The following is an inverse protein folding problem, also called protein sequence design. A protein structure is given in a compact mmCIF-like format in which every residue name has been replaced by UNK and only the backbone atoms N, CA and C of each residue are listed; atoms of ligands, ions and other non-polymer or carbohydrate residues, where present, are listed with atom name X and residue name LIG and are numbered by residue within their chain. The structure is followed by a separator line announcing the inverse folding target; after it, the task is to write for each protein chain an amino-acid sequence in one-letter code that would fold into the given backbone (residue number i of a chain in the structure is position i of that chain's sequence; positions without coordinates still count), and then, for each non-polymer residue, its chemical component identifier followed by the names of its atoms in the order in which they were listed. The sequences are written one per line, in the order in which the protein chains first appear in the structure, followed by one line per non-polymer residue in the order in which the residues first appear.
data_IF_580951965603
#
_entry.id   IF_580951965603
#
_cell.length_a   1.000
_cell.length_b   1.000
_cell.length_c   1.000
_cell.angle_alpha   90.00
_cell.angle_beta   90.00
_cell.angle_gamma   90.00
#
_symmetry.space_group_name_H-M   'P 1'
#
loop_
_entity.id
_entity.type
_entity.pdbx_description
1 polymer ?
#
# COMPACT_ATOMS: atom_id res chain seq x y z
N UNK A 1 1.03 12.67 -8.47
CA UNK A 1 2.03 12.60 -7.85
C UNK A 1 2.64 10.99 -7.31
N UNK A 2 2.06 10.33 -7.06
CA UNK A 2 2.72 9.26 -6.59
C UNK A 2 2.28 8.62 -7.79
N UNK A 3 1.44 8.60 -8.60
CA UNK A 3 2.52 8.00 -10.10
C UNK A 3 3.44 8.32 -10.78
N UNK A 4 3.83 9.48 -10.62
CA UNK A 4 4.44 10.00 -11.23
C UNK A 4 6.15 9.81 -10.51
N UNK A 5 6.27 9.05 -9.03
CA UNK A 5 6.78 8.16 -8.19
C UNK A 5 7.17 7.33 -8.20
N UNK A 6 6.36 6.26 -8.76
CA UNK A 6 6.29 5.04 -9.08
C UNK A 6 6.96 4.59 -10.71
N UNK A 7 6.39 5.58 -11.47
CA UNK A 7 6.67 5.78 -12.69
C UNK A 7 8.83 6.26 -12.93
N UNK A 8 9.34 6.86 -11.79
CA UNK A 8 10.39 6.89 -11.77
C UNK A 8 11.47 5.83 -11.28
N UNK A 9 10.54 4.97 -10.08
CA UNK A 9 10.93 3.64 -9.45
C UNK A 9 11.27 2.85 -11.18
N UNK A 10 10.03 2.43 -11.92
CA UNK A 10 9.91 1.86 -12.52
C UNK A 10 10.97 1.77 -13.69
N UNK A 11 11.63 3.30 -14.27
CA UNK A 11 12.58 3.39 -14.93
C UNK A 11 13.80 3.04 -14.33
N UNK A 12 14.28 2.94 -12.53
CA UNK A 12 15.14 2.66 -12.21
C UNK A 12 15.54 1.28 -12.06
N UNK A 13 14.25 0.45 -11.69
CA UNK A 13 14.57 -1.47 -12.17
C UNK A 13 14.94 -1.67 -13.35
N UNK A 14 14.50 -0.95 -14.72
CA UNK A 14 14.53 -1.02 -16.05
C UNK A 14 15.96 -1.12 -16.09
N UNK A 15 16.59 -0.06 -15.86
CA UNK A 15 17.62 0.45 -15.72
C UNK A 15 18.49 -0.85 -14.99
N UNK A 16 17.98 -1.09 -13.89
CA UNK A 16 19.04 -2.05 -13.20
C UNK A 16 18.95 -3.40 -14.16
N UNK A 17 17.84 -3.89 -14.21
CA UNK A 17 17.84 -5.07 -15.20
C UNK A 17 18.63 -5.09 -16.52
N UNK A 18 18.48 -3.83 -17.56
CA UNK A 18 19.50 -3.42 -18.62
C UNK A 18 20.72 -3.38 -17.82
N UNK A 19 21.45 -3.31 -16.62
CA UNK A 19 22.82 -3.01 -16.46
C UNK A 19 23.10 -4.96 -16.14
N UNK A 20 22.00 -5.40 -15.36
CA UNK A 20 22.07 -6.87 -15.33
C UNK A 20 22.35 -7.72 -16.33
N UNK A 21 21.43 -7.16 -17.85
CA UNK A 21 21.31 -8.26 -19.02
C UNK A 21 22.83 -8.17 -19.73
N UNK A 22 23.38 -7.22 -19.25
CA UNK A 22 25.27 -6.86 -19.89
C UNK A 22 25.94 -8.01 -18.92
N UNK A 23 25.98 -8.40 -17.86
CA UNK A 23 26.35 -9.10 -17.30
C UNK A 23 26.40 -10.89 -17.44
N UNK A 24 26.52 -10.37 -19.02
CA UNK A 24 26.77 -12.44 -19.29
C UNK A 24 28.30 -12.77 -19.00
N UNK A 25 27.95 -13.85 -17.93
CA UNK A 25 28.54 -14.97 -16.99
C UNK A 25 30.49 -14.97 -17.09
N UNK A 26 31.43 -14.90 -16.24
CA UNK A 26 32.31 -14.17 -15.20
C UNK A 26 33.30 -13.81 -16.04
N UNK A 27 33.54 -12.55 -15.69
CA UNK A 27 35.22 -12.39 -15.12
C UNK A 27 35.26 -11.68 -14.06
N UNK A 28 36.12 -12.26 -13.20
CA UNK A 28 36.83 -11.80 -12.20
C UNK A 28 36.77 -9.92 -11.55
N UNK A 29 36.82 -9.59 -12.76
CA UNK A 29 36.93 -8.14 -12.77
C UNK A 29 35.82 -7.13 -12.10
N UNK A 30 34.20 -7.86 -12.39
CA UNK A 30 33.16 -7.41 -12.38
C UNK A 30 32.49 -6.95 -10.91
N UNK A 31 33.56 -7.59 -10.10
CA UNK A 31 33.31 -7.41 -8.57
C UNK A 31 32.41 -5.68 -8.11
N UNK A 32 33.39 -4.91 -8.85
CA UNK A 32 33.30 -3.38 -8.18
C UNK A 32 31.87 -2.89 -9.12
N UNK A 33 31.48 -3.51 -10.51
CA UNK A 33 30.26 -3.36 -10.71
C UNK A 33 29.31 -3.51 -10.08
N UNK A 34 29.26 -4.99 -10.24
CA UNK A 34 28.14 -5.80 -8.64
C UNK A 34 27.95 -5.09 -8.11
N UNK A 35 29.02 -4.70 -7.22
CA UNK A 35 28.97 -3.77 -6.02
C UNK A 35 27.89 -2.70 -5.70
N UNK A 36 27.96 -1.80 -7.00
CA UNK A 36 27.50 -0.47 -7.09
C UNK A 36 25.79 -1.11 -7.57
N UNK A 37 25.77 -1.97 -8.55
CA UNK A 37 24.45 -2.74 -8.67
C UNK A 37 23.77 -3.18 -7.59
N UNK A 38 24.44 -3.80 -6.70
CA UNK A 38 23.66 -4.32 -5.59
C UNK A 38 23.16 -2.91 -4.37
N UNK A 39 23.79 -2.11 -4.48
CA UNK A 39 23.58 -0.68 -3.52
C UNK A 39 22.27 -0.28 -4.12
N UNK A 40 22.38 -0.09 -5.89
CA UNK A 40 21.15 0.66 -6.73
C UNK A 40 19.84 -0.57 -5.89
N UNK A 41 19.97 -1.65 -6.00
CA UNK A 41 19.21 -2.57 -5.76
C UNK A 41 18.40 -2.51 -4.01
N UNK A 42 19.15 -2.33 -3.32
CA UNK A 42 18.97 -1.97 -1.55
C UNK A 42 18.22 -0.14 -1.82
N UNK A 43 18.95 0.43 -2.23
CA UNK A 43 18.13 1.72 -2.35
C UNK A 43 16.66 1.65 -2.71
N UNK A 44 16.37 0.69 -3.87
CA UNK A 44 14.88 0.46 -4.15
C UNK A 44 14.18 0.10 -3.63
N UNK A 45 14.49 -1.13 -3.41
CA UNK A 45 14.13 -2.61 -2.32
C UNK A 45 13.70 -1.38 -1.01
N UNK A 46 14.44 -0.79 -0.29
CA UNK A 46 14.40 0.11 1.24
C UNK A 46 13.23 1.07 0.55
N UNK A 47 13.35 1.89 -0.55
CA UNK A 47 12.23 2.77 -0.97
C UNK A 47 10.94 2.09 -0.48
N UNK A 48 10.92 1.18 -1.47
CA UNK A 48 9.20 -0.21 -1.55
C UNK A 48 9.27 -0.36 -0.34
N UNK A 49 9.53 -0.47 0.68
CA UNK A 49 9.77 -1.05 2.27
C UNK A 49 9.14 0.00 3.20
N UNK A 50 9.48 1.34 2.52
CA UNK A 50 9.40 2.20 3.00
C UNK A 50 7.80 2.48 2.51
N UNK A 51 7.37 2.30 1.66
CA UNK A 51 6.34 2.67 0.58
C UNK A 51 4.96 2.42 1.40
N UNK A 52 5.05 0.84 2.19
CA UNK A 52 4.09 0.25 2.81
C UNK A 52 3.72 0.58 4.21
N UNK A 53 5.35 1.22 4.80
CA UNK A 53 5.16 1.55 6.11
C UNK A 53 4.66 2.71 6.14
N UNK A 54 4.65 3.75 5.35
CA UNK A 54 3.84 5.17 4.86
C UNK A 54 2.44 5.22 5.56
N UNK A 55 1.69 4.29 4.50
CA UNK A 55 0.69 3.71 5.21
C UNK A 55 -0.50 3.46 6.64
N UNK A 56 1.26 3.15 7.55
CA UNK A 56 0.55 2.66 9.33
C UNK A 56 0.75 3.94 9.68
N UNK A 57 -0.45 4.56 10.83
CA UNK A 57 -0.70 5.27 11.51
C UNK A 57 -0.72 4.92 12.66
N UNK A 58 -0.32 5.44 13.90
CA UNK A 58 -0.13 5.53 15.33
C UNK A 58 -1.58 5.14 15.68
N UNK A 59 -2.05 6.16 15.32
CA UNK A 59 -3.85 6.70 15.48
C UNK A 59 -4.48 5.14 15.30
N UNK A 60 -4.17 4.77 14.60
CA UNK A 60 -5.10 3.46 13.87
C UNK A 60 -6.81 4.07 13.09
N UNK A 61 -7.44 3.36 12.51
CA UNK A 61 -8.88 3.44 12.29
C UNK A 61 -9.64 3.93 13.29
N UNK A 62 -10.88 5.12 12.91
CA UNK A 62 -11.87 5.64 13.91
C UNK A 62 -12.51 4.34 14.09
N UNK A 63 -12.76 4.19 15.68
CA UNK A 63 -13.62 3.06 16.62
C UNK A 63 -12.57 1.86 16.56
N UNK A 64 -11.31 1.71 15.92
CA UNK A 64 -10.46 0.43 15.88
C UNK A 64 -8.95 0.81 15.91
N UNK A 65 -8.63 1.24 16.78
CA UNK A 65 -7.03 1.52 16.97
C UNK A 65 -6.17 0.95 16.45
N UNK A 66 -6.51 -0.33 16.89
CA UNK A 66 -5.90 -1.14 16.51
C UNK A 66 -6.00 -2.12 14.67
N UNK A 67 -6.32 -1.38 14.16
CA UNK A 67 -5.88 -1.19 13.00
C UNK A 67 -5.23 -0.02 12.55
N UNK A 68 -3.73 -0.29 12.46
CA UNK A 68 -2.83 0.85 11.87
C UNK A 68 -2.87 0.94 10.68
N UNK A 69 -3.38 0.31 9.69
CA UNK A 69 -3.04 0.80 7.97
C UNK A 69 -4.33 1.30 7.74
N UNK A 70 -4.27 2.90 6.93
CA UNK A 70 -5.20 3.29 6.58
C UNK A 70 -5.56 2.84 5.14
N UNK A 71 -4.59 1.70 4.34
CA UNK A 71 -4.47 1.73 3.06
C UNK A 71 -5.12 0.30 2.80
N UNK A 72 -5.46 -0.34 3.80
CA UNK A 72 -6.26 -1.52 3.82
C UNK A 72 -6.24 -2.30 5.01
N UNK A 73 -7.94 -2.52 5.45
CA UNK A 73 -8.21 -3.18 6.55
C UNK A 73 -9.61 -4.24 6.23
N UNK A 74 -9.66 -4.89 6.91
CA UNK A 74 -10.65 -5.85 7.14
C UNK A 74 -11.84 -5.03 7.32
N UNK A 75 -13.14 -5.36 6.76
CA UNK A 75 -14.60 -4.05 6.93
C UNK A 75 -14.99 -4.59 8.32
N UNK A 76 -15.34 -2.66 8.94
CA UNK A 76 -16.58 -2.74 10.13
C UNK A 76 -17.28 -4.33 10.78
N UNK A 77 -17.39 -5.13 9.78
CA UNK A 77 -18.47 -5.86 9.94
C UNK A 77 -17.93 -7.39 9.79
N UNK A 78 -16.91 -7.49 8.54
CA UNK A 78 -16.81 -8.20 8.21
C UNK A 78 -15.74 -9.25 8.90
N UNK A 79 -15.69 -9.15 9.99
CA UNK A 79 -14.86 -10.13 11.34
C UNK A 79 -15.82 -11.15 11.72
N UNK A 80 -17.18 -11.17 11.88
CA UNK A 80 -17.72 -12.17 12.33
C UNK A 80 -19.01 -12.98 11.13
N UNK A 81 -18.96 -12.16 10.11
CA UNK A 81 -20.25 -12.28 9.08
C UNK A 81 -20.11 -13.47 8.14
N UNK A 82 -18.48 -14.48 8.43
CA UNK A 82 -18.95 -15.58 7.13
C UNK A 82 -19.36 -16.66 7.92
N UNK A 83 -19.57 -16.70 8.92
CA UNK A 83 -20.07 -17.76 10.01
C UNK A 83 -21.95 -17.72 9.70
N UNK A 84 -22.35 -16.81 9.64
CA UNK A 84 -23.82 -16.55 9.47
C UNK A 84 -24.33 -16.49 8.37
N UNK A 85 -23.72 -16.51 7.31
CA UNK A 85 -23.61 -16.32 6.19
C UNK A 85 -23.63 -17.86 5.63
N UNK A 86 -23.03 -18.70 6.05
CA UNK A 86 -23.22 -19.89 5.45
C UNK A 86 -24.34 -20.89 6.08
N UNK A 87 -25.59 -20.24 6.81
CA UNK A 87 -26.43 -20.74 7.54
C UNK A 87 -27.59 -20.11 6.85
N UNK A 88 -27.26 -18.54 5.85
CA UNK A 88 -28.45 -17.74 5.71
C UNK A 88 -29.00 -17.97 3.93
N UNK A 89 -28.99 -19.55 3.26
CA UNK A 89 -28.95 -19.64 2.17
C UNK A 89 -30.26 -18.32 1.29
N UNK A 90 -30.36 -18.02 1.82
CA UNK A 90 -31.85 -17.53 1.19
C UNK A 90 -31.98 -15.45 1.03
N UNK A 91 -30.28 -15.27 1.59
CA UNK A 91 -30.49 -13.46 0.82
C UNK A 91 -29.52 -13.61 -0.20
N UNK A 92 -29.77 -13.41 -1.30
CA UNK A 92 -28.74 -13.10 -2.50
C UNK A 92 -28.38 -11.96 -3.20
N UNK A 93 -28.56 -10.94 -1.61
CA UNK A 93 -28.25 -9.16 -2.36
C UNK A 93 -27.49 -8.47 -1.27
N UNK A 94 -26.70 -9.13 -0.91
CA UNK A 94 -25.27 -8.36 -0.21
C UNK A 94 -24.25 -9.66 -0.32
N UNK A 95 -23.46 -9.12 -1.57
CA UNK A 95 -22.04 -9.58 -1.75
C UNK A 95 -21.09 -8.32 -0.59
N UNK A 96 -21.41 -8.60 0.69
CA UNK A 96 -20.19 -8.13 1.53
C UNK A 96 -19.03 -8.52 0.97
N UNK A 97 -18.06 -8.37 0.56
CA UNK A 97 -16.83 -8.33 -0.06
C UNK A 97 -16.45 -8.84 1.16
N UNK A 98 -16.23 -10.01 1.65
CA UNK A 98 -15.11 -10.71 2.38
C UNK A 98 -13.46 -10.44 2.58
N UNK A 99 -13.57 -9.34 1.71
CA UNK A 99 -12.32 -9.41 1.17
C UNK A 99 -11.78 -7.38 2.21
N UNK A 100 -10.78 -7.33 1.77
CA UNK A 100 -9.85 -6.68 2.97
C UNK A 100 -10.73 -4.84 2.04
N UNK A 101 -11.11 -4.12 2.72
CA UNK A 101 -11.57 -2.82 2.55
C UNK A 101 -10.45 -1.89 2.36
N UNK A 102 -10.47 -1.39 0.84
CA UNK A 102 -9.70 -0.58 0.30
C UNK A 102 -9.68 1.22 0.87
N UNK A 103 -8.82 1.82 1.61
CA UNK A 103 -8.88 3.02 2.12
C UNK A 103 -10.59 2.69 3.32
N UNK A 104 -10.43 2.16 4.53
CA UNK A 104 -11.42 1.70 5.43
C UNK A 104 -11.91 2.72 5.80
N UNK A 105 -11.42 3.60 6.48
CA UNK A 105 -12.13 4.96 6.77
C UNK A 105 -13.04 5.60 6.50
N UNK A 106 -12.30 5.93 5.58
CA UNK A 106 -12.74 6.50 4.20
C UNK A 106 -14.52 5.99 3.33
N UNK A 107 -13.92 5.03 3.64
CA UNK A 107 -15.20 3.98 2.81
C UNK A 107 -16.37 3.91 4.06
N UNK A 108 -15.61 3.62 4.96
CA UNK A 108 -16.94 3.36 6.37
C UNK A 108 -17.39 4.77 6.65
N UNK A 109 -17.15 5.89 6.58
CA UNK A 109 -17.50 6.75 6.87
C UNK A 109 -18.53 7.49 5.55
N UNK A 110 -18.45 7.24 4.39
CA UNK A 110 -19.41 7.41 3.11
C UNK A 110 -20.35 6.28 3.22
N UNK A 111 -19.97 4.99 3.46
CA UNK A 111 -20.90 3.54 3.50
C UNK A 111 -22.01 3.50 4.63
N UNK A 112 -21.46 3.93 5.91
CA UNK A 112 -21.65 3.07 6.76
C UNK A 112 -22.39 4.21 7.79
N UNK A 113 -21.31 5.03 7.69
CA UNK A 113 -21.78 5.96 9.07
C UNK A 113 -22.15 7.54 8.52
N UNK A 114 -22.27 7.52 6.75
CA UNK A 114 -22.92 8.57 6.14
C UNK A 114 -22.28 10.16 6.44
N UNK A 115 -21.30 9.80 7.20
CA UNK A 115 -20.75 11.02 7.65
C UNK A 115 -20.17 11.76 6.80
N UNK A 116 -20.35 12.99 6.20
CA UNK A 116 -19.55 13.80 5.15
C UNK A 116 -18.65 14.53 5.85
N UNK A 117 -18.39 14.84 7.21
CA UNK A 117 -17.52 15.95 7.72
C UNK A 117 -16.24 15.09 8.32
N UNK A 118 -16.70 13.42 8.96
CA UNK A 118 -15.56 12.80 8.86
C UNK A 118 -15.50 12.15 7.70
N UNK A 119 -15.85 11.97 6.47
CA UNK A 119 -15.22 11.46 5.64
C UNK A 119 -13.98 12.56 4.76
N UNK A 120 -14.26 13.98 5.06
CA UNK A 120 -13.39 14.98 4.57
C UNK A 120 -12.41 14.86 4.83
N UNK A 121 -12.74 15.22 6.83
CA UNK A 121 -10.98 14.68 7.37
C UNK A 121 -10.44 13.29 7.13
N UNK A 122 -10.78 12.23 6.96
CA UNK A 122 -10.17 11.24 6.36
C UNK A 122 -9.61 11.25 4.90
N UNK A 123 -10.84 11.78 4.14
CA UNK A 123 -9.56 12.55 3.05
C UNK A 123 -8.28 13.59 3.24
N UNK A 124 -8.55 14.56 3.73
CA UNK A 124 -7.08 15.01 4.41
C UNK A 124 -6.56 14.69 4.97
N UNK A 125 -6.44 13.28 5.68
CA UNK A 125 -4.89 12.34 6.22
C UNK A 125 -4.77 11.97 5.24
N UNK A 126 -5.32 11.00 4.60
CA UNK A 126 -4.82 10.24 2.92
C UNK A 126 -4.13 11.37 2.16
N UNK A 127 -4.41 12.71 2.00
CA UNK A 127 -3.92 13.32 1.10
C UNK A 127 -2.52 13.94 1.65
N UNK A 128 -2.21 13.63 3.08
CA UNK A 128 -1.36 13.89 3.64
C UNK A 128 -0.11 12.76 3.74
N UNK A 129 -0.45 11.71 3.59
CA UNK A 129 0.11 9.87 4.05
C UNK A 129 0.36 9.83 2.48
N UNK A 130 -0.46 10.20 1.21
CA UNK A 130 0.11 10.20 -0.17
C UNK A 130 1.35 11.41 -0.47
N UNK A 131 1.48 11.98 0.06
CA UNK A 131 2.51 13.19 0.01
C UNK A 131 3.57 12.51 0.61
N UNK A 132 3.38 11.93 1.65
CA UNK A 132 4.74 11.19 2.44
C UNK A 132 5.29 10.22 1.52
N UNK A 133 4.50 9.48 1.19
CA UNK A 133 5.08 8.60 1.01
C UNK A 133 5.28 8.40 -0.72
N UNK A 134 4.83 9.65 -1.77
CA UNK A 134 4.76 9.97 -3.04
C UNK A 134 6.51 10.65 -2.58
N UNK A 135 6.56 11.34 -1.65
CA UNK A 135 8.10 12.08 -1.59
C UNK A 135 9.48 11.02 -0.76
N UNK A 136 8.99 10.08 -0.08
CA UNK A 136 9.74 8.67 0.00
C UNK A 136 10.11 7.95 -0.54
N UNK A 137 9.55 7.97 -2.08
CA UNK A 137 9.83 7.01 -3.37
C UNK A 137 10.88 7.72 -4.11
N UNK A 138 11.41 9.16 -3.62
CA UNK A 138 11.79 9.81 -4.77
C UNK A 138 13.25 10.23 -4.33
N UNK A 139 13.36 9.96 -2.62
CA UNK A 139 14.20 10.37 -2.05
C UNK A 139 15.47 8.27 -2.49
#
# INVERSE_FOLDING_TARGET
LVQHAAAAIDAEIEAVEADLAKFAFPPTTALPCLRKLMKKVRSINKRLQAFEGGFITDEGLPQRPWYRSRAVAPGRYLGYGELLLHRMHRIKLIRLNAGATTLPALTEALTLDRNTTEAKLEVGKLVDIFKVVADGLKA
#
